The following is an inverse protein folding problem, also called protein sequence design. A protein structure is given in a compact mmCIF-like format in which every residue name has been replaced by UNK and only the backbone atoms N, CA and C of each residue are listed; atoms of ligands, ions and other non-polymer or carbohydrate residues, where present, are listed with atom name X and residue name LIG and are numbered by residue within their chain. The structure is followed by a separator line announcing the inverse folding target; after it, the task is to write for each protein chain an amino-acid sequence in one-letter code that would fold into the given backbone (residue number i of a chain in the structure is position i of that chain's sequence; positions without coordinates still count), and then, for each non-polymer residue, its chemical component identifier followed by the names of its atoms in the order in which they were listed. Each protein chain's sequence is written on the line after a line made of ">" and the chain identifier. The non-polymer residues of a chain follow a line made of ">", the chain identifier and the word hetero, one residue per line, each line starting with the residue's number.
data_IF_288006205200
#
_entry.id   IF_288006205200
#
_cell.length_a   1.000
_cell.length_b   1.000
_cell.length_c   1.000
_cell.angle_alpha   90.00
_cell.angle_beta   90.00
_cell.angle_gamma   90.00
#
_symmetry.space_group_name_H-M   'P 1'
#
loop_
_entity.id
_entity.type
_entity.pdbx_description
1 polymer ?
#
# COMPACT_ATOMS: atom_id res chain seq x y z
N UNK A 1 6.39 -5.01 -10.95
CA UNK A 1 6.30 -5.96 -10.58
C UNK A 1 7.43 -7.14 -11.07
N UNK A 2 8.01 -7.88 -10.60
CA UNK A 2 9.41 -8.87 -10.76
C UNK A 2 8.71 -10.53 -10.56
N UNK A 3 9.21 -11.45 -11.22
CA UNK A 3 8.73 -13.25 -11.03
C UNK A 3 10.34 -13.40 -10.96
N UNK A 4 10.44 -14.00 -9.71
CA UNK A 4 11.59 -15.06 -9.23
C UNK A 4 11.44 -15.94 -9.28
N UNK A 5 12.38 -17.57 -9.47
CA UNK A 5 11.78 -18.73 -8.76
C UNK A 5 12.28 -18.74 -7.12
N UNK A 6 11.46 -19.74 -6.71
CA UNK A 6 12.15 -19.67 -5.52
C UNK A 6 13.38 -20.28 -5.27
N UNK A 7 14.56 -21.33 -6.01
CA UNK A 7 15.75 -20.76 -6.15
C UNK A 7 16.41 -19.84 -5.88
N UNK A 8 16.51 -18.65 -7.02
CA UNK A 8 16.90 -17.39 -6.77
C UNK A 8 16.31 -16.82 -5.63
N UNK A 9 15.03 -16.72 -5.36
CA UNK A 9 14.76 -16.00 -4.08
C UNK A 9 15.20 -16.18 -2.66
N UNK A 10 15.43 -18.00 -2.51
CA UNK A 10 16.57 -18.33 -1.64
C UNK A 10 18.15 -17.55 -1.23
N UNK A 11 18.67 -18.14 -2.83
CA UNK A 11 19.52 -17.66 -2.66
C UNK A 11 19.93 -16.32 -2.72
N UNK A 12 19.14 -15.04 -2.91
CA UNK A 12 19.02 -13.86 -2.48
C UNK A 12 18.34 -13.11 -2.19
N UNK A 13 17.99 -13.53 -1.45
CA UNK A 13 16.03 -13.03 -0.54
C UNK A 13 17.12 -11.27 -0.15
N UNK A 14 18.31 -11.21 0.17
CA UNK A 14 18.62 -9.68 0.91
C UNK A 14 18.29 -8.84 -0.29
N UNK A 15 19.10 -9.34 -1.66
CA UNK A 15 18.94 -8.34 -2.98
C UNK A 15 17.59 -8.42 -3.19
N UNK A 16 16.34 -9.26 -3.03
CA UNK A 16 14.64 -9.42 -3.09
C UNK A 16 14.53 -8.18 -2.07
N UNK A 17 14.81 -8.49 -0.72
CA UNK A 17 14.18 -7.32 0.26
C UNK A 17 14.35 -6.14 -0.32
N UNK A 18 15.61 -5.98 -0.39
CA UNK A 18 16.38 -4.83 -0.85
C UNK A 18 15.74 -3.82 -2.19
N UNK A 19 15.18 -4.63 -3.36
CA UNK A 19 14.78 -3.77 -4.48
C UNK A 19 13.26 -3.82 -3.95
N UNK A 20 12.75 -4.59 -3.22
CA UNK A 20 11.16 -4.05 -3.04
C UNK A 20 11.10 -3.23 -1.90
N UNK A 21 11.87 -3.00 -1.18
CA UNK A 21 12.05 -1.33 -0.18
C UNK A 21 11.87 -0.50 -1.22
N UNK A 22 12.98 0.01 -1.98
CA UNK A 22 13.40 0.65 -3.22
C UNK A 22 12.87 0.80 -4.25
N UNK A 23 12.38 0.16 -5.01
CA UNK A 23 10.96 0.38 -6.21
C UNK A 23 9.87 0.05 -5.74
N UNK A 24 9.53 0.25 -4.14
CA UNK A 24 8.30 0.56 -4.07
C UNK A 24 7.13 -0.91 -4.73
N UNK A 25 7.86 -2.01 -4.93
CA UNK A 25 7.40 -2.65 -6.01
C UNK A 25 7.14 -4.14 -5.83
N UNK A 26 6.35 -5.03 -5.96
CA UNK A 26 6.24 -6.29 -5.55
C UNK A 26 7.09 -7.33 -6.04
N UNK A 27 7.55 -8.15 -5.47
CA UNK A 27 8.21 -9.43 -6.38
C UNK A 27 7.22 -10.81 -6.32
N UNK A 28 7.00 -11.27 -7.45
CA UNK A 28 6.19 -12.45 -6.88
C UNK A 28 7.42 -14.37 -7.40
N UNK A 29 7.39 -14.94 -6.44
CA UNK A 29 8.34 -16.43 -6.03
C UNK A 29 7.63 -16.93 -6.06
N UNK A 30 7.79 -17.51 -7.76
CA UNK A 30 7.25 -18.88 -8.35
C UNK A 30 8.11 -20.41 -7.35
N UNK A 31 6.63 -20.75 -7.65
CA UNK A 31 7.56 -22.17 -6.73
C UNK A 31 6.62 -23.56 -7.50
N UNK A 32 7.72 -24.35 -7.91
CA UNK A 32 7.12 -25.74 -8.75
C UNK A 32 6.46 -26.50 -8.02
N UNK A 33 6.63 -26.75 -6.60
CA UNK A 33 6.08 -27.91 -5.77
C UNK A 33 5.58 -27.39 -5.03
N UNK A 34 4.60 -26.59 -5.19
CA UNK A 34 4.36 -26.13 -3.80
C UNK A 34 2.78 -25.49 -4.65
N UNK A 35 1.12 -25.45 -3.59
CA UNK A 35 0.10 -24.86 -3.93
C UNK A 35 0.07 -23.20 -4.39
N UNK A 36 1.15 -22.70 -4.99
CA UNK A 36 0.94 -21.54 -5.81
C UNK A 36 2.10 -20.76 -5.59
N UNK A 37 2.10 -19.50 -6.11
CA UNK A 37 3.35 -18.46 -6.12
C UNK A 37 3.18 -17.02 -4.70
N UNK A 38 3.93 -16.94 -4.40
CA UNK A 38 4.00 -15.63 -2.85
C UNK A 38 4.45 -14.53 -3.36
N UNK A 39 3.95 -13.61 -2.45
CA UNK A 39 4.11 -12.15 -3.08
C UNK A 39 5.36 -11.89 -1.61
N UNK A 40 5.96 -10.83 -2.29
CA UNK A 40 7.24 -10.07 -1.93
C UNK A 40 6.91 -8.50 -1.69
N UNK A 41 6.45 -8.10 -0.70
CA UNK A 41 6.51 -6.60 -0.96
C UNK A 41 6.90 -5.63 0.37
N UNK A 42 7.17 -4.73 0.56
CA UNK A 42 8.19 -3.74 1.51
C UNK A 42 6.80 -3.51 2.67
N UNK A 43 6.79 -3.46 4.16
CA UNK A 43 6.01 -3.26 5.15
C UNK A 43 5.24 -1.65 4.69
N UNK A 44 6.09 -0.98 4.30
CA UNK A 44 5.40 0.53 3.75
C UNK A 44 4.27 0.09 2.79
N UNK A 45 4.57 -0.40 1.77
CA UNK A 45 3.60 -0.73 0.40
C UNK A 45 2.63 -1.56 1.15
N UNK A 46 2.74 -3.25 1.83
CA UNK A 46 1.76 -3.94 2.62
C UNK A 46 0.80 -3.04 3.56
N UNK A 47 1.41 -1.49 4.16
CA UNK A 47 0.78 -0.98 5.31
C UNK A 47 -0.75 0.18 4.35
N UNK A 48 -0.17 0.32 2.85
CA UNK A 48 -0.30 1.73 2.48
C UNK A 48 -1.62 1.12 1.41
N UNK A 49 -1.68 -0.88 1.58
CA UNK A 49 -2.25 -1.33 0.73
C UNK A 49 -3.73 -1.65 1.45
N UNK A 50 -3.61 -2.09 2.53
CA UNK A 50 -4.02 -2.47 4.17
C UNK A 50 -5.22 -0.97 4.42
N UNK A 51 -4.18 0.16 4.09
CA UNK A 51 -5.39 1.14 4.68
C UNK A 51 -5.69 1.43 3.31
N UNK A 52 -5.45 1.88 2.38
CA UNK A 52 -6.33 2.41 1.13
C UNK A 52 -7.50 0.97 1.02
N UNK A 53 -7.45 -0.26 1.45
CA UNK A 53 -8.57 -1.15 1.89
C UNK A 53 -9.92 -1.30 2.87
N UNK A 54 -9.00 -0.41 3.43
CA UNK A 54 -9.88 0.14 4.90
C UNK A 54 -10.63 1.44 4.45
N UNK A 55 -10.15 2.30 4.39
CA UNK A 55 -10.66 3.75 3.76
C UNK A 55 -11.76 3.52 2.83
N UNK A 56 -11.57 2.43 1.86
CA UNK A 56 -12.90 2.03 0.87
C UNK A 56 -13.35 0.71 1.16
N UNK A 57 -13.30 0.76 2.36
CA UNK A 57 -14.21 -0.62 2.79
C UNK A 57 -15.44 -0.62 2.89
N UNK A 58 -16.06 0.42 2.95
CA UNK A 58 -18.05 1.03 3.22
C UNK A 58 -17.86 2.13 1.89
N UNK A 59 -18.96 2.09 0.94
CA UNK A 59 -19.45 2.56 0.16
C UNK A 59 -19.60 4.20 0.81
N UNK A 60 -20.04 4.34 1.63
CA UNK A 60 -20.20 5.52 2.28
C UNK A 60 -19.16 6.47 2.63
N UNK A 61 -18.19 5.88 2.91
CA UNK A 61 -16.96 6.41 2.73
C UNK A 61 -15.75 6.66 1.58
N UNK A 62 -16.02 5.70 0.68
CA UNK A 62 -15.48 6.09 -0.47
C UNK A 62 -15.72 7.08 -1.05
N UNK A 63 -17.20 7.15 -0.66
CA UNK A 63 -17.72 7.97 -2.44
C UNK A 63 -17.48 9.56 -1.13
N UNK A 64 -17.57 9.36 0.21
CA UNK A 64 -17.24 10.59 1.28
C UNK A 64 -15.50 10.88 0.63
N UNK A 65 -14.83 10.13 1.00
CA UNK A 65 -13.22 10.55 0.55
C UNK A 65 -13.27 10.92 -1.05
N UNK A 66 -13.88 9.99 -1.96
CA UNK A 66 -13.82 10.85 -3.41
C UNK A 66 -14.24 12.41 -3.34
N UNK A 67 -15.31 12.27 -2.52
CA UNK A 67 -15.90 13.82 -2.93
C UNK A 67 -14.55 14.82 -2.31
N UNK A 68 -13.85 14.45 -1.39
CA UNK A 68 -12.94 15.47 -0.11
C UNK A 68 -11.31 15.11 -1.36
N UNK A 69 -11.51 14.29 -2.26
CA UNK A 69 -10.39 14.36 -3.23
C UNK A 69 -10.68 15.59 -3.83
N UNK A 70 -11.86 15.20 -5.11
CA UNK A 70 -12.45 16.06 -5.55
C UNK A 70 -12.38 18.30 -5.50
N UNK A 71 -12.72 17.99 -3.93
CA UNK A 71 -12.74 19.42 -3.57
C UNK A 71 -11.24 20.14 -3.41
N UNK A 72 -10.23 19.09 -3.18
CA UNK A 72 -8.70 19.24 -2.74
C UNK A 72 -8.77 20.24 -4.21
N UNK A 73 -8.71 18.94 -5.31
CA UNK A 73 -8.06 19.32 -6.80
C UNK A 73 -8.62 20.57 -7.38
N UNK A 74 -10.19 20.26 -6.72
CA UNK A 74 -10.45 21.73 -7.55
C UNK A 74 -10.08 22.98 -6.89
N UNK A 75 -9.58 22.84 -5.48
CA UNK A 75 -8.71 24.03 -4.62
C UNK A 75 -10.36 24.65 -4.01
N UNK A 76 -11.07 23.63 -3.74
CA UNK A 76 -12.50 23.95 -2.93
C UNK A 76 -12.16 24.09 -1.53
N UNK A 77 -10.77 23.75 -1.12
CA UNK A 77 -10.90 23.81 0.31
C UNK A 77 -10.54 24.68 1.20
N UNK A 78 -11.41 24.83 2.39
CA UNK A 78 -11.22 25.81 3.16
C UNK A 78 -10.36 25.94 4.41
N UNK A 79 -9.25 26.84 4.71
CA UNK A 79 -7.91 26.58 5.53
C UNK A 79 -8.90 26.75 7.02
N UNK A 80 -9.18 26.32 7.57
CA UNK A 80 -9.37 26.50 8.93
C UNK A 80 -8.36 26.12 10.18
N UNK A 81 -8.56 26.98 11.39
CA UNK A 81 -7.74 26.76 12.56
C UNK A 81 -7.67 25.81 12.86
N UNK A 82 -6.57 24.81 13.21
CA UNK A 82 -7.00 23.76 14.58
C UNK A 82 -7.53 24.23 15.50
N UNK A 83 -8.61 23.70 16.31
CA UNK A 83 -9.04 23.78 17.52
C UNK A 83 -8.16 23.35 18.90
N UNK A 84 -8.41 23.71 19.50
CA UNK A 84 -7.44 23.51 20.91
C UNK A 84 -7.88 22.26 21.35
N UNK A 85 -6.98 21.20 21.42
CA UNK A 85 -7.98 20.01 22.28
C UNK A 85 -8.11 20.16 23.76
N UNK A 86 -7.95 21.42 24.03
CA UNK A 86 -8.30 21.69 25.54
C UNK A 86 -9.81 22.35 25.57
N UNK A 87 -10.94 21.61 25.21
CA UNK A 87 -12.06 21.15 25.71
C UNK A 87 -12.39 20.58 26.49
N UNK A 88 -12.18 20.59 27.82
CA UNK A 88 -12.53 19.63 29.34
C UNK A 88 -10.86 20.20 29.88
#
# INVERSE_FOLDING_TARGET
>A
MKVVTYSHARNALKSVLDDVVRDADVTIISRRDAEGDAVVMSLDHYNSLVETLHLLSTPANAEALARAIRQDQAGEAQPRTLLDAHCG
#
